data_IF_900921077763
#
_entry.id   IF_900921077763
#
_cell.length_a   1.000
_cell.length_b   1.000
_cell.length_c   1.000
_cell.angle_alpha   90.00
_cell.angle_beta   90.00
_cell.angle_gamma   90.00
#
_symmetry.space_group_name_H-M   'P 1'
#
loop_
_entity.id
_entity.type
_entity.pdbx_description
1 polymer ?
#
# COMPACT_ATOMS: atom_id res chain seq x y z
N UNK A 1 -8.71 -45.55 -40.08
CA UNK A 1 -8.43 -46.24 -38.47
C UNK A 1 -7.38 -44.88 -37.91
N UNK A 2 -8.38 -44.12 -37.11
CA UNK A 2 -8.13 -42.85 -36.40
C UNK A 2 -7.01 -43.46 -35.42
N UNK A 3 -5.60 -42.93 -35.54
CA UNK A 3 -4.72 -43.11 -34.11
C UNK A 3 -5.48 -42.98 -32.69
N UNK A 4 -5.88 -44.12 -32.05
CA UNK A 4 -6.10 -44.06 -30.64
C UNK A 4 -5.07 -42.59 -30.29
N UNK A 5 -5.52 -41.81 -29.45
CA UNK A 5 -5.14 -40.41 -28.44
C UNK A 5 -4.77 -41.46 -27.41
N UNK A 6 -2.95 -41.12 -27.36
CA UNK A 6 -2.19 -41.90 -26.39
C UNK A 6 -2.80 -40.92 -24.89
N UNK A 7 -2.25 -41.57 -23.62
CA UNK A 7 -2.70 -41.63 -22.24
C UNK A 7 -2.12 -40.13 -21.93
N UNK A 8 -1.04 -39.57 -22.57
CA UNK A 8 0.08 -38.55 -22.67
C UNK A 8 -0.58 -37.19 -23.47
N UNK A 9 -1.64 -37.51 -24.13
CA UNK A 9 -2.43 -36.51 -24.78
C UNK A 9 -4.15 -36.57 -24.26
N UNK A 10 -4.34 -37.21 -23.65
CA UNK A 10 -5.56 -37.56 -23.02
C UNK A 10 -5.02 -36.76 -21.38
N UNK A 11 -3.83 -36.67 -20.84
CA UNK A 11 -3.38 -35.97 -19.77
C UNK A 11 -2.95 -34.25 -20.39
N UNK A 12 -2.71 -34.00 -21.28
CA UNK A 12 -2.86 -32.81 -21.96
C UNK A 12 -4.01 -31.72 -22.35
N UNK A 13 -4.64 -32.73 -22.56
CA UNK A 13 -5.71 -32.13 -23.42
C UNK A 13 -6.87 -32.19 -22.28
N UNK A 14 -7.22 -33.28 -21.63
CA UNK A 14 -8.49 -33.46 -20.74
C UNK A 14 -8.35 -33.58 -19.03
N UNK A 15 -6.79 -33.51 -18.63
CA UNK A 15 -7.01 -33.68 -17.35
C UNK A 15 -7.05 -31.87 -16.65
N UNK A 16 -7.86 -32.17 -15.24
CA UNK A 16 -7.95 -30.96 -14.42
C UNK A 16 -6.56 -29.68 -14.64
N UNK A 17 -5.05 -30.46 -14.54
CA UNK A 17 -3.95 -29.66 -14.92
C UNK A 17 -3.79 -29.33 -15.89
N UNK A 18 -3.97 -29.99 -17.47
CA UNK A 18 -4.43 -29.04 -18.64
C UNK A 18 -5.29 -27.97 -18.60
N UNK A 19 -6.82 -27.96 -17.95
CA UNK A 19 -7.08 -26.91 -17.69
C UNK A 19 -6.48 -25.78 -16.90
N UNK A 20 -5.89 -26.54 -16.10
CA UNK A 20 -5.31 -25.39 -15.10
C UNK A 20 -4.46 -24.68 -15.80
N UNK A 21 -3.50 -25.31 -16.39
CA UNK A 21 -1.90 -24.86 -17.37
C UNK A 21 -2.85 -24.04 -17.89
N UNK A 22 -3.93 -24.63 -19.29
CA UNK A 22 -4.63 -23.52 -20.36
C UNK A 22 -5.07 -22.11 -19.91
N UNK A 23 -5.69 -22.43 -18.39
CA UNK A 23 -6.02 -21.54 -17.74
C UNK A 23 -4.81 -20.19 -17.22
N UNK A 24 -3.86 -20.76 -16.64
CA UNK A 24 -2.59 -19.90 -16.22
C UNK A 24 -2.34 -19.47 -17.18
N UNK A 25 -1.91 -20.44 -18.62
CA UNK A 25 -1.31 -19.49 -19.91
C UNK A 25 -2.32 -18.70 -20.46
N UNK A 26 -3.69 -18.70 -20.69
CA UNK A 26 -4.53 -17.94 -20.80
C UNK A 26 -4.61 -16.72 -19.82
N UNK A 27 -4.19 -16.73 -18.77
CA UNK A 27 -4.14 -15.60 -18.11
C UNK A 27 -2.66 -14.51 -18.54
N UNK A 28 -1.43 -15.53 -18.73
CA UNK A 28 -0.40 -14.87 -19.70
C UNK A 28 -0.42 -14.19 -20.91
N UNK A 29 -0.77 -13.26 -21.00
CA UNK A 29 -0.61 -12.31 -22.68
C UNK A 29 0.05 -13.21 -23.50
N UNK A 30 -0.77 -14.37 -24.06
CA UNK A 30 0.03 -15.08 -25.27
C UNK A 30 0.33 -13.75 -26.35
N UNK A 31 1.53 -13.74 -26.58
CA UNK A 31 2.44 -13.14 -27.78
C UNK A 31 1.53 -13.07 -29.01
N UNK A 32 0.41 -11.95 -29.32
CA UNK A 32 -0.06 -11.89 -30.55
C UNK A 32 -1.77 -11.67 -30.31
N UNK A 33 -2.22 -12.01 -29.38
CA UNK A 33 -3.73 -11.10 -29.40
C UNK A 33 -3.62 -9.27 -28.87
N UNK A 34 -5.02 -9.09 -29.76
CA UNK A 34 -4.94 -7.96 -29.38
C UNK A 34 -6.24 -7.64 -28.83
N UNK A 35 -6.36 -8.17 -27.10
CA UNK A 35 -7.42 -7.61 -26.15
C UNK A 35 -6.54 -6.42 -25.81
N UNK A 36 -7.36 -5.60 -24.93
CA UNK A 36 -6.58 -4.93 -24.00
C UNK A 36 -5.37 -5.45 -23.21
N UNK A 37 -4.28 -5.50 -23.35
CA UNK A 37 -2.78 -5.96 -22.41
C UNK A 37 -3.13 -5.75 -21.30
N UNK A 38 -3.31 -6.45 -20.29
CA UNK A 38 -2.81 -5.81 -18.66
C UNK A 38 -0.67 -5.39 -18.91
N UNK A 39 -0.66 -5.20 -20.49
CA UNK A 39 0.63 -4.82 -20.75
C UNK A 39 1.06 -3.55 -19.76
N UNK A 40 1.35 -3.15 -18.67
CA UNK A 40 1.65 -2.53 -18.07
C UNK A 40 2.50 -1.58 -18.84
N UNK A 41 2.77 -0.29 -19.01
CA UNK A 41 3.13 0.37 -20.27
C UNK A 41 4.69 0.36 -20.09
N UNK A 42 5.30 -0.10 -18.60
CA UNK A 42 6.79 -0.98 -18.54
C UNK A 42 6.48 -2.35 -17.90
N UNK A 43 7.72 -3.16 -18.56
CA UNK A 43 7.89 -3.93 -17.46
C UNK A 43 8.40 -3.34 -15.82
N UNK A 44 7.45 -4.56 -15.07
CA UNK A 44 8.19 -3.72 -13.73
C UNK A 44 9.09 -4.33 -13.13
N UNK A 45 9.67 -3.70 -12.57
CA UNK A 45 11.36 -4.16 -11.85
C UNK A 45 10.95 -4.70 -10.49
N UNK A 46 9.85 -4.11 -9.35
CA UNK A 46 9.76 -3.90 -8.33
C UNK A 46 8.25 -4.92 -8.52
N UNK A 47 8.30 -6.11 -7.32
CA UNK A 47 7.58 -6.76 -7.45
C UNK A 47 6.84 -6.10 -5.68
N UNK A 48 7.23 -5.59 -4.41
CA UNK A 48 6.56 -5.16 -3.93
C UNK A 48 7.13 -3.82 -3.34
N UNK A 49 6.13 -2.82 -2.99
CA UNK A 49 6.61 -1.56 -2.59
C UNK A 49 6.08 -1.77 -0.82
N UNK A 50 7.11 -1.23 -0.12
CA UNK A 50 6.68 -0.76 1.42
C UNK A 50 6.59 0.65 1.69
N UNK A 51 5.56 1.27 1.88
CA UNK A 51 5.75 3.04 2.01
C UNK A 51 5.64 2.81 4.12
N UNK A 52 6.28 3.59 4.49
CA UNK A 52 5.97 3.85 6.29
C UNK A 52 6.24 5.12 5.53
N UNK A 53 4.81 5.50 6.47
CA UNK A 53 4.56 7.35 6.67
C UNK A 53 4.74 7.30 8.49
N UNK A 54 5.95 7.91 9.10
CA UNK A 54 5.90 8.10 10.48
C UNK A 54 5.65 9.49 10.58
N UNK A 55 4.07 9.65 11.12
CA UNK A 55 3.67 10.40 11.48
C UNK A 55 4.10 11.33 12.70
N UNK A 56 4.91 12.37 13.02
CA UNK A 56 5.58 12.85 14.17
C UNK A 56 6.94 11.90 14.42
N UNK A 57 7.49 11.10 13.63
CA UNK A 57 8.89 10.73 13.98
C UNK A 57 10.02 11.55 14.25
N UNK A 58 11.20 11.07 14.52
CA UNK A 58 12.58 11.69 15.23
C UNK A 58 12.93 12.45 13.92
N UNK A 59 13.18 13.46 14.26
CA UNK A 59 13.80 14.36 13.57
C UNK A 59 14.95 14.18 12.37
N UNK A 60 14.81 13.60 10.99
CA UNK A 60 15.73 13.48 10.13
C UNK A 60 17.23 14.23 10.44
N UNK A 61 17.16 15.78 10.91
CA UNK A 61 18.62 15.87 11.46
C UNK A 61 19.42 15.35 12.74
N UNK A 62 18.66 14.63 13.04
CA UNK A 62 18.84 13.36 14.31
C UNK A 62 19.04 12.34 14.33
N UNK A 63 18.83 12.36 13.04
CA UNK A 63 19.00 10.40 12.43
C UNK A 63 20.16 10.38 11.10
N UNK A 64 19.59 10.81 10.05
CA UNK A 64 20.29 10.66 9.20
C UNK A 64 21.04 12.34 8.15
N UNK A 65 20.67 13.39 8.42
CA UNK A 65 21.05 14.46 8.40
C UNK A 65 22.27 14.82 8.71
N UNK A 66 23.32 15.29 9.42
CA UNK A 66 23.81 15.34 9.69
C UNK A 66 24.28 17.12 9.51
N UNK A 67 24.12 18.37 9.65
CA UNK A 67 24.78 19.66 9.18
C UNK A 67 25.73 20.20 10.29
N UNK A 68 26.98 20.36 9.87
CA UNK A 68 28.33 21.15 10.71
C UNK A 68 27.99 22.23 10.87
N UNK A 69 26.86 22.92 9.99
CA UNK A 69 26.51 24.19 10.34
C UNK A 69 25.31 24.51 12.26
N UNK A 70 24.80 23.33 12.31
CA UNK A 70 24.15 23.46 12.86
C UNK A 70 25.02 23.07 14.95
N UNK A 71 25.72 22.31 14.74
CA UNK A 71 27.12 22.16 15.70
C UNK A 71 27.79 23.58 15.84
N UNK A 72 28.48 24.43 14.95
CA UNK A 72 29.19 25.24 14.97
C UNK A 72 28.25 26.28 15.39
N UNK A 73 27.03 26.85 15.10
CA UNK A 73 26.43 27.92 15.50
C UNK A 73 25.42 27.56 16.59
N UNK A 74 25.40 26.37 17.25
CA UNK A 74 24.81 26.06 18.27
C UNK A 74 24.65 26.65 19.95
N UNK A 75 23.39 27.24 20.31
CA UNK A 75 23.16 28.08 21.29
C UNK A 75 22.94 29.97 20.72
N UNK A 76 23.31 29.36 19.49
CA UNK A 76 23.32 31.18 19.03
C UNK A 76 21.87 31.58 18.67
N UNK A 77 21.23 32.34 18.51
CA UNK A 77 19.92 32.94 18.07
C UNK A 77 19.94 32.67 16.81
N UNK A 78 18.89 31.65 16.21
CA UNK A 78 18.05 31.54 14.84
C UNK A 78 18.11 32.60 13.96
N UNK A 79 18.56 32.86 12.79
CA UNK A 79 18.45 33.32 11.57
C UNK A 79 18.27 32.39 10.85
N UNK A 80 17.50 32.50 9.62
CA UNK A 80 16.80 31.92 8.76
C UNK A 80 17.15 32.72 7.65
N UNK A 81 16.89 34.29 7.45
CA UNK A 81 17.18 35.15 6.54
C UNK A 81 15.89 35.69 5.80
N UNK A 82 14.82 35.04 6.37
CA UNK A 82 13.53 35.21 5.94
C UNK A 82 12.95 34.82 7.30
N UNK A 83 11.43 35.25 6.85
CA UNK A 83 10.16 34.98 7.52
C UNK A 83 10.22 33.61 7.97
N UNK A 84 9.89 33.00 9.40
CA UNK A 84 9.34 32.06 9.07
C UNK A 84 8.49 31.48 10.22
N UNK A 85 7.26 30.95 9.65
CA UNK A 85 5.85 30.63 10.55
C UNK A 85 6.07 29.99 11.36
N UNK A 86 6.33 30.36 12.74
CA UNK A 86 6.41 29.27 14.02
C UNK A 86 4.77 28.80 14.69
N UNK A 87 4.63 27.50 14.11
CA UNK A 87 2.95 27.35 14.90
C UNK A 87 3.47 27.23 16.24
N UNK A 88 4.04 27.38 17.41
CA UNK A 88 4.20 27.45 18.91
C UNK A 88 5.86 28.37 19.06
N UNK A 89 5.51 28.87 20.18
CA UNK A 89 6.31 29.16 20.86
C UNK A 89 7.71 30.05 20.41
N UNK A 90 7.61 30.67 18.81
CA UNK A 90 8.65 30.97 18.07
C UNK A 90 9.60 30.40 17.88
N UNK A 91 10.49 30.63 17.21
CA UNK A 91 12.08 29.86 16.69
C UNK A 91 12.69 30.13 18.22
N UNK A 92 13.29 29.33 18.40
CA UNK A 92 14.08 28.56 19.41
C UNK A 92 15.92 29.02 18.98
N UNK A 93 16.75 29.29 19.31
CA UNK A 93 18.48 29.13 19.23
C UNK A 93 18.59 27.82 18.50
N UNK A 94 19.82 27.91 17.82
CA UNK A 94 20.24 26.58 16.61
C UNK A 94 20.46 25.47 17.43
N UNK A 95 20.13 24.26 17.86
CA UNK A 95 20.04 23.47 18.11
C UNK A 95 21.15 21.82 17.43
N UNK A 96 22.16 22.03 17.60
CA UNK A 96 22.51 20.34 17.23
C UNK A 96 21.93 19.18 17.81
N UNK A 97 22.28 18.34 16.81
CA UNK A 97 21.58 16.97 17.32
C UNK A 97 22.42 16.42 18.97
N UNK A 98 21.55 16.31 19.54
CA UNK A 98 22.00 15.82 21.07
C UNK A 98 22.81 14.77 20.68
N UNK A 99 22.63 13.70 19.56
CA UNK A 99 23.29 11.96 19.19
C UNK A 99 24.48 12.59 18.76
N UNK A 100 25.33 11.78 18.81
CA UNK A 100 26.42 11.62 18.23
C UNK A 100 26.41 10.72 16.60
N UNK A 101 27.42 11.42 15.64
CA UNK A 101 27.21 11.08 14.32
C UNK A 101 28.57 9.71 13.77
N UNK A 102 28.67 8.80 13.28
CA UNK A 102 29.24 7.88 12.50
C UNK A 102 29.41 7.97 11.15
N UNK A 103 30.36 7.11 10.72
CA UNK A 103 30.62 7.05 9.30
C UNK A 103 29.88 5.29 9.13
N UNK A 104 29.01 5.71 8.44
CA UNK A 104 28.55 3.61 8.32
C UNK A 104 29.16 3.50 6.65
N UNK A 105 28.84 2.34 6.32
CA UNK A 105 29.01 1.74 4.79
C UNK A 105 30.26 2.33 4.14
N UNK A 106 30.58 1.83 2.85
CA UNK A 106 31.53 2.33 2.10
C UNK A 106 30.75 3.51 1.08
N UNK A 107 29.36 3.77 1.58
CA UNK A 107 29.26 5.62 0.99
C UNK A 107 29.50 6.36 2.12
N UNK A 108 30.06 5.87 3.22
CA UNK A 108 30.60 6.85 4.29
C UNK A 108 29.25 7.41 4.69
N UNK A 109 28.27 7.22 4.69
CA UNK A 109 26.88 8.31 5.20
C UNK A 109 27.15 8.63 6.41
N UNK A 110 27.23 9.54 7.05
CA UNK A 110 27.03 10.31 8.34
C UNK A 110 25.62 9.94 9.29
N UNK A 111 25.28 8.52 9.84
CA UNK A 111 24.40 8.56 10.34
C UNK A 111 24.33 8.59 12.06
N UNK A 112 23.29 9.15 12.77
CA UNK A 112 23.21 9.25 14.32
C UNK A 112 23.73 7.52 15.33
N UNK A 113 24.00 7.70 16.42
CA UNK A 113 23.89 6.15 16.94
C UNK A 113 22.08 5.66 17.00
N UNK A 114 21.22 6.55 17.15
CA UNK A 114 19.60 6.23 17.44
C UNK A 114 19.55 5.09 16.27
N UNK A 115 20.22 5.48 14.97
CA UNK A 115 20.40 4.37 13.73
C UNK A 115 20.89 3.79 13.20
N UNK A 116 21.99 3.89 14.08
CA UNK A 116 22.80 2.89 14.16
C UNK A 116 23.02 1.48 13.57
N UNK A 117 21.57 0.62 13.85
CA UNK A 117 21.48 -0.86 13.65
C UNK A 117 21.11 -0.56 12.17
N UNK A 118 20.99 0.19 11.37
CA UNK A 118 21.11 0.13 10.03
C UNK A 118 21.89 0.64 9.11
N UNK A 119 23.34 0.94 9.69
CA UNK A 119 24.88 0.91 9.32
C UNK A 119 24.68 -0.22 8.37
N UNK A 120 24.15 -1.45 8.42
CA UNK A 120 24.89 -2.91 8.02
C UNK A 120 24.11 -2.74 6.48
N UNK A 121 23.17 -2.04 6.46
CA UNK A 121 22.78 -2.22 5.13
C UNK A 121 22.27 -0.82 4.45
N UNK A 122 23.61 0.46 4.65
CA UNK A 122 23.32 1.74 4.55
C UNK A 122 23.68 2.03 2.73
N UNK A 123 23.98 1.28 2.53
CA UNK A 123 24.93 1.24 0.99
C UNK A 123 23.69 0.69 -0.01
N UNK A 124 22.85 0.04 0.56
CA UNK A 124 21.46 -0.50 -0.14
C UNK A 124 20.25 0.37 -0.13
N UNK A 125 20.72 1.90 0.76
CA UNK A 125 19.46 2.88 1.07
C UNK A 125 19.56 4.28 0.04
N UNK A 126 19.05 4.82 -0.27
CA UNK A 126 18.94 5.73 -1.00
C UNK A 126 18.57 6.82 -0.39
N UNK A 127 18.87 8.67 0.40
CA UNK A 127 18.66 9.03 0.87
C UNK A 127 18.04 10.32 -0.32
N UNK A 128 17.06 10.81 0.04
CA UNK A 128 16.79 12.21 -0.51
C UNK A 128 16.59 13.29 0.47
N UNK A 129 17.50 14.27 -0.01
CA UNK A 129 17.23 15.10 1.36
C UNK A 129 16.64 16.63 1.08
N UNK A 130 16.52 16.79 -0.15
CA UNK A 130 16.14 18.07 -1.17
C UNK A 130 14.73 17.84 -1.14
N UNK A 131 13.64 17.03 -0.54
CA UNK A 131 12.62 17.78 -0.43
C UNK A 131 12.10 18.35 0.15
N UNK A 132 11.38 19.42 -0.88
CA UNK A 132 10.69 20.81 -0.18
C UNK A 132 9.38 20.56 -0.44
N UNK A 133 8.82 20.62 0.83
CA UNK A 133 7.09 20.92 1.08
C UNK A 133 6.64 22.18 0.44
N UNK A 134 5.28 22.76 0.53
CA UNK A 134 4.72 24.11 -0.27
C UNK A 134 3.98 24.64 1.29
N UNK A 135 3.98 23.71 2.40
CA UNK A 135 2.56 24.31 3.38
C UNK A 135 3.23 23.36 5.15
N UNK A 136 3.33 24.71 5.73
CA UNK A 136 3.52 24.03 7.40
C UNK A 136 2.37 23.05 7.99
N UNK A 137 1.34 23.02 7.49
CA UNK A 137 0.10 22.74 7.97
C UNK A 137 0.06 21.50 8.06
N UNK A 138 -0.21 20.42 8.72
CA UNK A 138 -0.49 19.18 8.73
C UNK A 138 -1.12 18.37 7.75
N UNK A 139 -2.37 18.88 7.44
CA UNK A 139 -2.86 18.11 7.10
C UNK A 139 -2.67 18.56 5.47
N UNK A 140 -2.39 19.35 5.35
CA UNK A 140 -1.78 19.83 3.21
C UNK A 140 -0.61 18.87 3.34
N UNK A 141 0.31 18.96 4.14
CA UNK A 141 1.52 18.12 3.90
C UNK A 141 1.07 16.94 4.13
N UNK A 142 0.48 16.19 4.64
CA UNK A 142 -0.06 14.86 4.36
C UNK A 142 -0.65 14.51 3.00
N UNK A 143 -1.02 15.34 2.74
CA UNK A 143 -1.89 15.21 1.10
C UNK A 143 -1.16 15.82 0.08
N UNK A 144 -0.06 16.28 0.66
CA UNK A 144 1.15 16.90 -0.37
C UNK A 144 2.11 15.20 -0.60
N UNK A 145 2.35 14.65 0.62
CA UNK A 145 3.38 13.74 0.01
C UNK A 145 2.85 12.50 0.39
N UNK A 146 1.27 11.74 0.69
CA UNK A 146 1.09 10.72 0.13
C UNK A 146 0.40 11.14 -1.66
N UNK A 147 -0.12 11.97 -2.15
CA UNK A 147 -1.08 12.10 -3.60
C UNK A 147 0.37 13.63 -4.31
N UNK A 148 1.09 13.76 -4.08
CA UNK A 148 1.81 15.11 -4.82
C UNK A 148 1.61 16.39 -4.99
N UNK A 149 -0.23 16.88 -4.12
CA UNK A 149 -0.74 17.92 -3.98
C UNK A 149 -1.28 18.47 -3.03
N UNK A 150 -1.29 19.88 -2.59
CA UNK A 150 -1.73 20.14 -1.00
C UNK A 150 -3.61 19.57 -0.82
N UNK A 151 -4.22 19.96 -2.10
CA UNK A 151 -5.94 19.93 -2.50
C UNK A 151 -6.04 18.11 -2.45
N UNK A 152 -7.62 17.86 -2.17
CA UNK A 152 -7.93 16.34 -2.28
C UNK A 152 -7.96 16.50 -3.71
N UNK A 153 -8.79 15.18 -4.47
CA UNK A 153 -8.65 14.58 -5.87
C UNK A 153 -7.80 14.19 -6.81
N UNK A 154 -6.69 13.52 -6.05
CA UNK A 154 -5.31 13.27 -6.83
C UNK A 154 -5.51 11.69 -5.98
N UNK A 155 -4.68 10.75 -6.97
CA UNK A 155 -4.32 9.39 -6.34
C UNK A 155 -3.47 9.42 -5.36
N UNK A 156 -3.62 9.19 -3.97
CA UNK A 156 -2.31 8.38 -3.38
C UNK A 156 -1.32 7.59 -4.28
N UNK A 157 -0.10 7.58 -3.35
CA UNK A 157 1.14 6.76 -4.07
C UNK A 157 0.60 5.19 -4.25
N UNK A 158 0.52 4.77 -3.24
CA UNK A 158 -0.36 3.80 -3.47
C UNK A 158 -1.22 3.21 -4.60
N UNK A 159 -2.14 4.00 -4.70
CA UNK A 159 -2.86 3.84 -5.80
C UNK A 159 -2.32 4.23 -7.07
N UNK A 160 -0.88 4.81 -7.66
CA UNK A 160 -0.62 4.76 -8.53
C UNK A 160 0.78 3.94 -8.69
N UNK A 161 1.10 3.01 -7.54
CA UNK A 161 1.96 1.95 -7.46
C UNK A 161 1.01 1.09 -8.15
N UNK A 162 -0.19 0.62 -7.74
CA UNK A 162 -0.97 -0.40 -7.89
C UNK A 162 -1.95 -0.29 -9.40
N UNK A 163 -1.78 1.11 -9.38
CA UNK A 163 -2.36 0.86 -11.13
C UNK A 163 -1.18 0.62 -12.25
N UNK A 164 0.01 0.81 -11.48
CA UNK A 164 1.00 0.82 -12.38
C UNK A 164 2.03 -0.32 -12.33
N UNK A 165 1.92 -1.29 -11.53
CA UNK A 165 2.44 -2.71 -11.15
C UNK A 165 1.64 -3.36 -11.34
N UNK A 166 0.59 -3.45 -11.46
CA UNK A 166 -0.91 -4.54 -11.52
C UNK A 166 -0.75 -5.00 -10.46
N UNK A 167 -1.58 -5.89 -10.04
CA UNK A 167 -1.81 -7.45 -8.89
C UNK A 167 -1.31 -8.78 -9.52
N UNK A 168 -0.49 -9.65 -8.94
CA UNK A 168 -0.12 -10.81 -8.76
C UNK A 168 -1.37 -11.93 -8.53
N UNK A 169 -2.73 -10.83 -7.30
CA UNK A 169 -3.32 -11.57 -6.52
C UNK A 169 -4.43 -10.93 -7.59
N UNK A 170 -5.64 -12.18 -7.37
CA UNK A 170 -7.20 -12.15 -7.39
C UNK A 170 -7.82 -11.66 -6.94
N UNK A 171 -7.38 -12.22 -5.35
CA UNK A 171 -8.03 -12.25 -3.95
C UNK A 171 -7.78 -11.51 -3.30
N UNK A 172 -6.99 -10.83 -2.83
CA UNK A 172 -6.53 -9.78 -2.07
C UNK A 172 -6.53 -8.60 -2.68
N UNK A 173 -6.23 -7.61 -2.06
CA UNK A 173 -6.22 -5.74 -2.49
C UNK A 173 -4.94 -5.94 -2.78
N UNK A 174 -4.66 -5.12 -3.99
CA UNK A 174 -3.31 -4.62 -4.32
C UNK A 174 -2.25 -3.58 -3.34
N UNK A 175 -3.81 -2.99 -3.39
CA UNK A 175 -2.96 -1.63 -2.33
C UNK A 175 -3.85 -1.91 -0.59
N UNK A 176 -2.72 -2.48 -0.09
CA UNK A 176 -3.14 -2.31 1.94
C UNK A 176 -2.66 -0.93 2.54
N UNK A 177 -3.15 -0.67 3.32
CA UNK A 177 -2.70 0.28 4.49
C UNK A 177 -3.33 0.17 5.57
N UNK A 178 -1.88 -0.25 6.33
CA UNK A 178 -1.95 -0.43 7.87
C UNK A 178 -1.13 0.60 8.55
N UNK A 179 -2.80 1.02 8.95
CA UNK A 179 -2.67 2.92 10.01
C UNK A 179 -1.99 2.28 11.07
N UNK A 180 -1.69 3.06 12.03
CA UNK A 180 -0.78 3.23 13.72
C UNK A 180 -2.45 2.93 14.74
N UNK A 181 -2.30 1.70 15.16
CA UNK A 181 -3.51 2.02 16.17
C UNK A 181 -4.07 3.09 17.39
N UNK A 182 -3.13 3.71 17.14
CA UNK A 182 -3.41 5.16 17.55
C UNK A 182 -4.48 6.41 16.82
N UNK A 183 -4.53 5.92 15.62
CA UNK A 183 -5.61 6.54 14.57
C UNK A 183 -4.58 6.87 13.14
N UNK A 184 -5.19 7.40 12.33
CA UNK A 184 -5.23 7.89 11.46
C UNK A 184 -3.79 9.14 11.54
N UNK A 185 -2.92 9.08 10.38
CA UNK A 185 -2.42 10.36 9.75
C UNK A 185 -3.62 11.26 9.56
N UNK A 186 -2.95 13.15 9.72
CA UNK A 186 -4.25 13.74 8.83
C UNK A 186 -5.02 13.53 7.64
N UNK A 187 -5.97 14.27 7.75
CA UNK A 187 -6.66 14.07 6.65
C UNK A 187 -7.80 12.08 6.39
N UNK A 188 -6.96 11.54 7.43
CA UNK A 188 -7.49 10.14 7.15
C UNK A 188 -7.50 9.29 6.11
N UNK A 189 -8.12 8.07 5.66
CA UNK A 189 -8.17 7.20 4.84
C UNK A 189 -7.94 8.33 3.59
N UNK A 190 -8.46 9.99 3.55
CA UNK A 190 -8.30 10.01 2.60
C UNK A 190 -7.21 10.31 1.26
N UNK A 191 -6.11 10.23 2.32
CA UNK A 191 -4.36 9.94 1.53
C UNK A 191 -4.56 8.68 1.13
N UNK A 192 -5.07 8.07 1.06
CA UNK A 192 -4.79 6.86 -0.32
C UNK A 192 -6.30 6.40 -1.14
N UNK A 193 -6.73 7.58 -1.57
CA UNK A 193 -7.93 7.51 -2.32
C UNK A 193 -7.51 6.84 -3.71
N UNK A 194 -7.85 6.77 -4.73
CA UNK A 194 -8.24 6.18 -6.18
C UNK A 194 -8.37 7.54 -7.05
N UNK A 195 -8.95 8.46 -6.29
CA UNK A 195 -9.54 9.42 -6.70
C UNK A 195 -9.80 9.21 -8.46
N UNK A 196 -9.25 9.55 -9.51
CA UNK A 196 -9.95 9.33 -11.12
C UNK A 196 -8.91 7.93 -11.29
N UNK A 197 -8.39 7.33 -10.98
CA UNK A 197 -8.05 5.92 -11.00
C UNK A 197 -9.02 5.34 -11.05
N UNK A 198 -9.12 3.82 -11.52
CA UNK A 198 -10.19 2.48 -11.39
C UNK A 198 -10.11 2.70 -9.93
N UNK A 199 -10.89 2.17 -9.79
CA UNK A 199 -11.65 1.49 -7.96
C UNK A 199 -10.66 0.75 -7.16
N UNK A 200 -10.34 -0.34 -7.73
CA UNK A 200 -9.19 -1.28 -7.71
C UNK A 200 -8.75 -0.75 -7.14
N UNK A 201 -7.61 -0.11 -7.31
CA UNK A 201 -6.80 0.76 -6.71
C UNK A 201 -6.73 1.42 -5.54
N UNK A 202 -8.01 1.52 -4.74
CA UNK A 202 -8.31 2.25 -3.34
C UNK A 202 -7.37 1.08 -2.45
N UNK A 203 -6.49 2.21 -1.69
CA UNK A 203 -6.39 1.54 -0.53
C UNK A 203 -7.36 0.68 0.24
N UNK A 204 -7.43 -0.24 0.77
CA UNK A 204 -8.13 -1.16 1.48
C UNK A 204 -7.19 -0.82 2.99
N UNK A 205 -7.98 -0.30 4.14
CA UNK A 205 -7.61 -0.40 5.13
C UNK A 205 -7.46 -1.83 5.79
N UNK A 206 -6.50 -2.28 6.76
CA UNK A 206 -6.65 -3.34 7.52
C UNK A 206 -5.80 -3.30 8.67
N UNK A 207 -6.88 -3.10 9.82
CA UNK A 207 -6.24 -3.34 11.49
C UNK A 207 -5.77 -4.64 11.55
N UNK A 208 -4.75 -5.16 11.52
CA UNK A 208 -4.19 -6.71 12.25
C UNK A 208 -4.81 -6.51 13.74
N UNK A 209 -4.47 -5.63 14.35
CA UNK A 209 -4.15 -5.57 15.97
C UNK A 209 -6.07 -5.60 16.80
N UNK A 210 -7.06 -5.56 15.52
CA UNK A 210 -8.52 -5.57 15.86
C UNK A 210 -8.87 -7.39 16.01
N UNK A 211 -9.74 -7.83 16.22
CA UNK A 211 -10.91 -9.06 16.32
C UNK A 211 -11.01 -9.04 15.15
N UNK A 212 -12.14 -7.84 14.50
CA UNK A 212 -12.26 -7.70 13.31
C UNK A 212 -11.20 -6.55 12.51
N UNK A 213 -10.06 -7.72 11.52
CA UNK A 213 -9.29 -6.45 10.88
C UNK A 213 -9.82 -5.58 10.00
N UNK A 214 -11.21 -6.04 9.38
CA UNK A 214 -11.86 -5.16 7.69
C UNK A 214 -13.16 -5.21 8.84
N UNK A 215 -13.33 -3.72 8.52
CA UNK A 215 -14.60 -2.99 8.77
C UNK A 215 -15.72 -3.59 7.87
N UNK A 216 -16.67 -3.78 8.46
CA UNK A 216 -17.94 -4.13 7.62
C UNK A 216 -17.66 -5.63 6.34
N UNK A 217 -17.10 -6.52 7.41
CA UNK A 217 -16.51 -8.20 6.92
C UNK A 217 -17.65 -9.01 7.16
N UNK A 218 -18.45 -8.91 8.06
CA UNK A 218 -19.52 -9.73 8.93
C UNK A 218 -20.80 -8.88 8.82
N UNK A 219 -21.91 -9.41 8.58
CA UNK A 219 -23.26 -9.12 8.79
C UNK A 219 -23.44 -8.70 10.31
N UNK A 220 -24.06 -7.70 11.22
CA UNK A 220 -23.72 -7.57 11.84
C UNK A 220 -25.61 -7.39 12.58
N UNK A 221 -26.60 -8.79 12.14
CA UNK A 221 -27.98 -8.76 12.47
C UNK A 221 -27.90 -10.13 12.36
N UNK A 222 -29.12 -10.30 13.78
CA UNK A 222 -29.55 -11.22 14.09
C UNK A 222 -30.66 -12.28 12.78
N UNK A 223 -30.96 -11.16 12.17
CA UNK A 223 -32.17 -12.12 11.02
C UNK A 223 -31.07 -11.85 9.55
N UNK A 224 -30.16 -11.45 9.80
CA UNK A 224 -29.06 -11.85 8.54
C UNK A 224 -28.74 -13.29 8.53
N UNK A 225 -29.21 -14.23 7.72
CA UNK A 225 -28.53 -15.61 7.38
C UNK A 225 -28.04 -15.57 6.46
N UNK A 226 -27.15 -16.93 5.83
CA UNK A 226 -26.20 -17.07 4.72
C UNK A 226 -27.47 -17.13 3.87
N UNK A 227 -28.64 -17.93 3.78
CA UNK A 227 -29.53 -17.44 2.44
C UNK A 227 -30.27 -16.37 1.90
N UNK A 228 -30.74 -15.57 3.37
CA UNK A 228 -30.83 -14.42 2.72
C UNK A 228 -29.55 -13.17 2.33
N UNK A 229 -28.22 -13.70 2.55
CA UNK A 229 -26.96 -13.04 2.44
C UNK A 229 -26.77 -12.92 0.98
N UNK A 230 -27.00 -14.72 0.03
CA UNK A 230 -26.64 -14.94 -0.98
C UNK A 230 -28.11 -14.17 -1.99
N UNK A 231 -28.84 -14.50 -1.17
CA UNK A 231 -30.56 -13.54 -2.42
C UNK A 231 -30.23 -12.39 -2.23
N UNK A 232 -29.86 -11.40 -1.44
CA UNK A 232 -29.55 -10.39 -1.34
C UNK A 232 -28.54 -9.91 -2.57
N UNK A 233 -26.98 -10.54 -2.53
CA UNK A 233 -25.83 -10.16 -3.81
C UNK A 233 -26.46 -11.22 -4.89
N UNK A 234 -27.15 -11.87 -5.18
CA UNK A 234 -27.43 -12.29 -6.17
C UNK A 234 -28.58 -10.88 -7.05
N UNK A 235 -29.50 -10.33 -6.10
CA UNK A 235 -30.04 -9.08 -6.46
C UNK A 235 -29.51 -8.44 -6.39
N UNK A 236 -28.66 -7.92 -5.74
CA UNK A 236 -27.44 -6.10 -6.56
C UNK A 236 -26.87 -6.77 -7.77
N UNK A 237 -26.48 -8.19 -7.89
CA UNK A 237 -25.61 -8.34 -9.12
C UNK A 237 -26.45 -8.14 -10.53
N UNK A 238 -27.53 -9.17 -9.99
CA UNK A 238 -28.67 -8.77 -11.12
C UNK A 238 -28.91 -7.07 -11.31
N UNK A 239 -29.16 -6.37 -10.36
CA UNK A 239 -29.24 -4.81 -11.02
C UNK A 239 -28.15 -4.15 -11.37
N UNK A 240 -26.64 -4.84 -10.88
CA UNK A 240 -25.85 -4.32 -11.83
C UNK A 240 -25.97 -4.56 -13.14
N UNK A 241 -26.17 -6.07 -13.40
CA UNK A 241 -26.24 -6.41 -15.06
C UNK A 241 -27.31 -5.56 -15.90
N UNK A 242 -28.28 -5.05 -15.54
CA UNK A 242 -29.44 -4.41 -15.11
C UNK A 242 -28.95 -3.17 -15.84
N UNK A 243 -28.27 -2.37 -14.80
CA UNK A 243 -27.45 -0.84 -14.79
C UNK A 243 -26.62 -1.05 -15.97
N UNK A 244 -25.89 -2.11 -16.35
CA UNK A 244 -24.46 -2.21 -17.34
C UNK A 244 -25.28 -2.40 -18.70
N UNK A 245 -26.15 -2.87 -18.96
CA UNK A 245 -27.10 -3.09 -20.06
C UNK A 245 -27.50 -1.77 -20.80
N UNK A 246 -27.65 -0.73 -19.97
CA UNK A 246 -28.17 0.34 -20.10
C UNK A 246 -26.56 1.76 -20.82
N UNK A 247 -25.73 1.13 -20.06
CA UNK A 247 -24.69 1.97 -20.53
C UNK A 247 -23.18 1.28 -20.74
N UNK A 248 -23.41 0.28 -21.81
CA UNK A 248 -21.87 -0.37 -22.21
C UNK A 248 -20.83 0.62 -22.35
N UNK A 249 -20.50 1.43 -22.21
CA UNK A 249 -19.57 2.45 -22.43
C UNK A 249 -18.98 3.32 -20.93
N UNK A 250 -19.53 2.44 -20.08
CA UNK A 250 -18.89 3.32 -18.97
C UNK A 250 -18.33 2.61 -17.70
N UNK A 251 -16.76 2.69 -18.24
CA UNK A 251 -15.94 1.55 -17.32
C UNK A 251 -16.22 2.00 -15.77
N UNK A 252 -16.38 2.98 -15.11
CA UNK A 252 -16.98 3.10 -14.18
C UNK A 252 -17.59 2.09 -13.22
N UNK A 253 -18.55 1.71 -13.66
CA UNK A 253 -19.63 0.86 -13.45
C UNK A 253 -19.04 -0.68 -13.17
N UNK A 254 -18.37 -1.22 -14.31
CA UNK A 254 -17.18 -2.26 -14.14
C UNK A 254 -16.07 -2.28 -12.80
N UNK A 255 -15.54 -1.27 -12.59
CA UNK A 255 -15.04 -1.00 -11.91
C UNK A 255 -15.82 -1.28 -10.50
N UNK A 256 -16.82 -0.54 -10.26
CA UNK A 256 -17.78 -0.96 -9.00
C UNK A 256 -17.94 -2.14 -8.54
N UNK A 257 -18.13 -3.19 -9.77
CA UNK A 257 -18.56 -4.31 -9.69
C UNK A 257 -17.43 -4.99 -9.39
N UNK A 258 -16.09 -4.99 -9.90
CA UNK A 258 -14.98 -5.53 -9.42
C UNK A 258 -14.48 -5.36 -8.25
N UNK A 259 -14.83 -4.08 -7.51
CA UNK A 259 -14.85 -3.81 -5.86
C UNK A 259 -15.49 -4.36 -5.16
N UNK A 260 -16.87 -4.37 -5.44
CA UNK A 260 -18.09 -5.67 -4.71
C UNK A 260 -17.68 -7.32 -4.98
N UNK A 261 -16.89 -7.71 -6.20
CA UNK A 261 -16.45 -9.07 -5.89
C UNK A 261 -15.34 -9.25 -4.99
N UNK A 262 -14.00 -7.87 -5.09
CA UNK A 262 -13.18 -8.11 -4.47
C UNK A 262 -13.09 -8.40 -2.69
N UNK A 263 -14.37 -7.50 -2.65
CA UNK A 263 -14.96 -7.32 -1.25
C UNK A 263 -15.65 -8.78 -0.88
N UNK A 264 -16.23 -9.44 -1.82
CA UNK A 264 -16.57 -10.94 -1.52
C UNK A 264 -15.62 -11.92 -1.50
N UNK A 265 -14.36 -11.41 -2.02
CA UNK A 265 -13.56 -12.49 -2.14
C UNK A 265 -12.56 -12.09 -0.61
N UNK A 266 -12.53 -11.12 -0.28
CA UNK A 266 -11.57 -10.66 1.15
C UNK A 266 -12.44 -11.36 1.87
N UNK A 267 -13.54 -11.29 2.28
CA UNK A 267 -14.69 -11.97 3.48
C UNK A 267 -13.91 -13.65 2.85
N UNK A 268 -13.24 -14.27 2.41
CA UNK A 268 -13.16 -15.69 2.63
C UNK A 268 -11.62 -15.53 2.65
N UNK A 269 -10.69 -14.53 1.80
CA UNK A 269 -9.43 -14.81 1.73
C UNK A 269 -8.60 -14.13 2.93
N UNK A 270 -9.23 -13.24 3.21
CA UNK A 270 -8.27 -12.93 4.51
C UNK A 270 -8.66 -12.78 5.85
N UNK A 271 -9.00 -13.26 5.77
CA UNK A 271 -9.56 -14.11 7.38
C UNK A 271 -8.37 -15.17 7.91
N UNK A 272 -7.91 -15.69 6.46
CA UNK A 272 -6.59 -16.53 6.67
C UNK A 272 -5.40 -16.04 6.45
N UNK A 273 -5.17 -15.17 5.36
CA UNK A 273 -4.06 -14.44 5.45
C UNK A 273 -4.27 -13.45 6.43
N UNK A 274 -4.60 -13.12 7.35
CA UNK A 274 -4.41 -12.23 8.68
C UNK A 274 -4.10 -13.03 9.99
N UNK A 275 -4.51 -14.74 9.52
CA UNK A 275 -4.55 -15.36 10.99
C UNK A 275 -2.99 -15.59 11.32
N UNK A 276 -2.35 -15.53 12.19
CA UNK A 276 -0.94 -15.75 12.63
C UNK A 276 -0.98 -17.01 13.52
N UNK A 277 -1.88 -17.12 13.91
CA UNK A 277 -1.88 -18.21 15.03
C UNK A 277 -1.39 -19.82 14.71
N UNK A 278 -0.92 -20.22 13.37
CA UNK A 278 -0.38 -21.13 13.23
C UNK A 278 1.03 -20.64 13.02
N UNK A 279 1.80 -19.54 12.76
CA UNK A 279 2.79 -19.50 12.42
C UNK A 279 4.10 -19.98 13.63
N UNK A 280 4.94 -20.62 13.68
CA UNK A 280 6.08 -20.56 14.36
C UNK A 280 6.47 -19.81 15.37
N UNK A 281 6.95 -19.84 16.60
CA UNK A 281 6.81 -19.19 17.83
C UNK A 281 8.52 -17.94 17.22
N UNK A 282 9.21 -18.75 16.78
CA UNK A 282 10.41 -17.99 16.18
C UNK A 282 10.07 -16.67 14.99
N UNK A 283 8.96 -16.76 14.01
CA UNK A 283 8.22 -15.96 13.53
C UNK A 283 7.64 -14.66 14.31
N UNK A 284 6.60 -14.99 15.26
CA UNK A 284 6.20 -13.98 16.30
C UNK A 284 7.42 -13.25 17.39
N UNK A 285 8.05 -13.80 17.25
CA UNK A 285 9.53 -13.41 17.74
C UNK A 285 10.15 -12.10 16.98
N UNK A 286 10.15 -12.69 15.57
CA UNK A 286 10.76 -11.57 14.82
C UNK A 286 9.86 -10.46 14.13
N UNK A 287 8.78 -10.47 14.38
CA UNK A 287 7.79 -9.34 14.38
C UNK A 287 7.70 -9.07 15.49
N UNK A 288 8.56 -9.15 16.67
CA UNK A 288 7.82 -8.03 17.76
C UNK A 288 6.82 -8.52 18.67
N UNK A 289 6.21 -9.69 18.57
CA UNK A 289 4.95 -9.53 18.97
C UNK A 289 5.08 -9.92 20.30
N UNK A 290 6.26 -10.25 21.29
CA UNK A 290 6.25 -10.48 22.62
C UNK A 290 6.70 -9.54 23.14
N UNK A 291 6.62 -8.26 22.93
CA UNK A 291 6.71 -6.78 23.20
C UNK A 291 5.40 -5.65 23.70
N UNK A 292 4.09 -6.33 22.99
CA UNK A 292 3.11 -5.83 22.74
C UNK A 292 2.33 -5.71 23.79
#
# INVERSE_FOLDING_TARGET
>A
MNPMASRRDFLKQGSIGGLALASMLAREPLLGSGAPSSDLHHPPRAKRVIQLFMAGAASHLDMFDFKPELVKRHGEKSDFGEHVEAFQNGLGPWMKSPFDFKRHGACGKLMSEIVEPLGEVVDDISFIHNVVGKSGVHSQATYLQATGFQFPGFPGAGSWVSYGLGSENEDLPSFVVLPDHRGFASNGPKNWGSAFLPTHTQGTTIFPQRANPIEDLHPQADYVTDESHGEGIDLVNRLNRMHQRSRPMDPRLDSRIRSYELAAKLQLSATRALDLSDEPAYVHKMYGLENA
#
